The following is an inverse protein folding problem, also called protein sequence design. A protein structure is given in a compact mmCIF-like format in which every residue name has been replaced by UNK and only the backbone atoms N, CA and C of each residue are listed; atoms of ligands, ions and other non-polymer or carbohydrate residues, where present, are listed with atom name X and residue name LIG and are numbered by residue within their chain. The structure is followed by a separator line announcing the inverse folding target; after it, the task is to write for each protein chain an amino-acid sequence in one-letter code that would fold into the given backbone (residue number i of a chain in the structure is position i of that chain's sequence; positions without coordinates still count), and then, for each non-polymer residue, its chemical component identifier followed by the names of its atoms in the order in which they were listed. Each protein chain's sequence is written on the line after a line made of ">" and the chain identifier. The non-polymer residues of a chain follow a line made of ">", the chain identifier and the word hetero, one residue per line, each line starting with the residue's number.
data_IF_822171137144
#
_entry.id   IF_822171137144
#
_cell.length_a   1.000
_cell.length_b   1.000
_cell.length_c   1.000
_cell.angle_alpha   90.00
_cell.angle_beta   90.00
_cell.angle_gamma   90.00
#
_symmetry.space_group_name_H-M   'P 1'
#
loop_
_entity.id
_entity.type
_entity.pdbx_description
1 polymer ?
2 non-polymer ?
3 non-polymer ?
4 water ?
#
# COMPACT_ATOMS: atom_id res chain seq x y z
N UNK A 21 6.56 10.90 -21.08
CA UNK A 21 7.33 9.90 -20.27
C UNK A 21 8.11 9.04 -21.26
N UNK A 22 9.17 8.39 -20.77
CA UNK A 22 9.96 7.44 -21.55
C UNK A 22 9.96 6.08 -20.85
N UNK A 23 10.77 5.15 -21.37
CA UNK A 23 10.93 3.84 -20.75
C UNK A 23 11.74 3.87 -19.45
N UNK A 24 12.36 5.01 -19.12
CA UNK A 24 13.09 5.19 -17.86
C UNK A 24 12.21 5.48 -16.65
N UNK A 25 10.98 5.94 -16.86
CA UNK A 25 10.09 6.17 -15.73
C UNK A 25 10.12 4.91 -14.88
N UNK A 26 10.29 5.01 -13.56
CA UNK A 26 10.39 3.81 -12.72
C UNK A 26 9.27 2.83 -13.06
N UNK A 27 9.60 1.55 -13.08
CA UNK A 27 8.65 0.51 -13.47
C UNK A 27 7.48 0.45 -12.50
N UNK A 28 6.30 0.17 -13.03
CA UNK A 28 5.04 0.22 -12.30
C UNK A 28 4.28 1.53 -12.37
N UNK A 29 4.97 2.67 -12.43
CA UNK A 29 4.38 4.02 -12.37
C UNK A 29 3.40 4.16 -13.52
N UNK A 30 3.93 3.92 -14.71
CA UNK A 30 3.17 3.72 -15.93
C UNK A 30 1.80 3.07 -15.70
N UNK A 31 1.80 1.83 -15.21
CA UNK A 31 0.60 1.02 -15.03
C UNK A 31 -0.32 1.50 -13.92
N UNK A 32 0.30 2.06 -12.88
CA UNK A 32 -0.46 2.62 -11.77
C UNK A 32 -1.16 3.87 -12.25
N UNK A 33 -0.40 4.74 -12.92
CA UNK A 33 -0.88 6.00 -13.49
C UNK A 33 -2.08 5.71 -14.35
N UNK A 34 -1.87 4.81 -15.30
CA UNK A 34 -2.92 4.38 -16.19
C UNK A 34 -4.14 3.78 -15.46
N UNK A 35 -3.97 2.91 -14.46
CA UNK A 35 -5.13 2.40 -13.72
C UNK A 35 -5.88 3.45 -12.86
N UNK A 36 -5.13 4.28 -12.14
CA UNK A 36 -5.79 5.33 -11.34
C UNK A 36 -6.64 6.30 -12.20
N UNK A 37 -6.14 6.66 -13.38
CA UNK A 37 -6.82 7.61 -14.25
C UNK A 37 -8.06 6.95 -14.83
N UNK A 38 -7.87 5.81 -15.48
CA UNK A 38 -8.95 5.15 -16.23
C UNK A 38 -9.99 4.47 -15.35
N UNK A 39 -9.59 3.83 -14.25
CA UNK A 39 -10.54 3.09 -13.41
C UNK A 39 -11.00 3.81 -12.13
N UNK A 40 -10.17 4.68 -11.56
CA UNK A 40 -10.47 5.36 -10.30
C UNK A 40 -10.71 6.87 -10.39
N UNK A 41 -10.53 7.48 -11.57
CA UNK A 41 -10.72 8.91 -11.82
C UNK A 41 -9.75 9.79 -11.02
N UNK A 42 -8.52 9.33 -10.87
CA UNK A 42 -7.50 10.08 -10.16
C UNK A 42 -6.32 10.25 -11.11
N UNK A 43 -5.98 11.50 -11.37
CA UNK A 43 -4.89 11.85 -12.24
C UNK A 43 -3.63 12.06 -11.40
N UNK A 44 -2.70 11.11 -11.45
CA UNK A 44 -1.42 11.18 -10.75
C UNK A 44 -0.30 11.73 -11.63
N UNK A 45 0.72 12.30 -11.00
CA UNK A 45 1.99 12.68 -11.61
C UNK A 45 3.10 11.91 -10.91
N UNK A 46 4.31 11.94 -11.46
CA UNK A 46 5.45 11.30 -10.80
C UNK A 46 5.57 11.80 -9.36
N UNK A 47 5.45 13.11 -9.13
CA UNK A 47 5.51 13.71 -7.80
C UNK A 47 4.48 13.14 -6.83
N UNK A 48 3.22 13.04 -7.27
CA UNK A 48 2.18 12.53 -6.38
C UNK A 48 2.20 11.00 -6.25
N UNK A 49 2.68 10.28 -7.26
CA UNK A 49 2.92 8.84 -7.12
C UNK A 49 3.97 8.58 -6.04
N UNK A 50 5.05 9.36 -6.01
CA UNK A 50 6.05 9.20 -4.97
C UNK A 50 5.47 9.40 -3.56
N UNK A 51 4.64 10.44 -3.42
CA UNK A 51 4.00 10.71 -2.13
C UNK A 51 3.06 9.58 -1.74
N UNK A 52 2.29 9.09 -2.70
CA UNK A 52 1.36 7.98 -2.51
C UNK A 52 2.12 6.74 -2.04
N UNK A 53 3.18 6.39 -2.76
CA UNK A 53 3.99 5.22 -2.40
C UNK A 53 4.71 5.34 -1.06
N UNK A 54 5.14 6.55 -0.69
CA UNK A 54 5.75 6.74 0.62
C UNK A 54 4.71 6.51 1.72
N UNK A 55 3.47 6.92 1.48
CA UNK A 55 2.38 6.73 2.42
C UNK A 55 2.00 5.25 2.52
N UNK A 56 1.96 4.55 1.38
CA UNK A 56 1.69 3.12 1.35
C UNK A 56 2.77 2.38 2.16
N UNK A 57 4.03 2.72 1.94
CA UNK A 57 5.15 2.10 2.62
C UNK A 57 5.09 2.36 4.11
N UNK A 58 4.79 3.59 4.52
CA UNK A 58 4.57 3.92 5.94
C UNK A 58 3.48 3.08 6.63
N UNK A 59 2.32 3.01 5.99
CA UNK A 59 1.17 2.26 6.44
C UNK A 59 1.51 0.77 6.55
N UNK A 60 2.24 0.24 5.57
CA UNK A 60 2.67 -1.16 5.54
C UNK A 60 3.51 -1.44 6.79
N UNK A 61 4.44 -0.54 7.11
CA UNK A 61 5.26 -0.68 8.31
C UNK A 61 4.41 -0.71 9.58
N UNK A 62 3.38 0.13 9.64
CA UNK A 62 2.42 0.18 10.76
C UNK A 62 1.63 -1.10 10.96
N UNK A 63 1.48 -1.90 9.90
CA UNK A 63 0.83 -3.18 10.05
C UNK A 63 1.61 -4.16 10.91
N UNK A 64 2.90 -3.91 11.12
CA UNK A 64 3.73 -4.74 11.99
C UNK A 64 3.65 -4.36 13.48
N UNK A 65 2.87 -3.34 13.84
CA UNK A 65 2.59 -3.05 15.24
C UNK A 65 1.97 -4.26 15.94
N UNK A 66 2.60 -4.67 17.02
CA UNK A 66 2.17 -5.83 17.79
C UNK A 66 2.52 -7.18 17.21
N UNK A 67 3.10 -7.24 16.01
CA UNK A 67 3.29 -8.50 15.31
C UNK A 67 4.29 -9.46 15.96
N UNK A 68 5.42 -8.97 16.43
CA UNK A 68 6.37 -9.85 17.13
C UNK A 68 5.77 -10.45 18.38
N UNK A 69 5.01 -9.67 19.15
CA UNK A 69 4.38 -10.20 20.34
C UNK A 69 3.37 -11.28 20.03
N UNK A 70 2.53 -11.04 19.02
CA UNK A 70 1.50 -12.00 18.65
C UNK A 70 2.21 -13.28 18.18
N UNK A 71 3.26 -13.14 17.39
CA UNK A 71 4.01 -14.30 16.90
C UNK A 71 4.58 -15.10 18.07
N UNK A 72 5.21 -14.42 19.04
CA UNK A 72 5.75 -15.11 20.21
C UNK A 72 4.69 -15.82 21.02
N UNK A 73 3.52 -15.21 21.19
CA UNK A 73 2.45 -15.85 21.97
C UNK A 73 1.94 -17.11 21.29
N UNK A 74 2.12 -17.17 19.97
CA UNK A 74 1.80 -18.34 19.16
C UNK A 74 2.92 -19.38 19.04
N UNK A 75 4.06 -19.14 19.69
CA UNK A 75 5.15 -20.09 19.73
C UNK A 75 6.02 -20.03 18.50
N UNK A 76 5.80 -19.04 17.70
CA UNK A 76 6.47 -18.87 16.40
C UNK A 76 7.78 -18.11 16.57
N UNK A 77 8.67 -18.33 15.60
CA UNK A 77 9.89 -17.57 15.50
C UNK A 77 9.94 -16.74 14.21
N UNK A 78 8.79 -16.48 13.60
CA UNK A 78 8.64 -15.71 12.37
C UNK A 78 7.28 -15.02 12.46
N UNK A 79 7.10 -13.94 11.70
CA UNK A 79 5.81 -13.28 11.62
C UNK A 79 4.97 -13.89 10.52
N UNK A 80 3.75 -14.26 10.87
CA UNK A 80 2.73 -14.77 9.96
C UNK A 80 1.70 -13.67 9.69
N UNK A 81 0.90 -13.89 8.65
CA UNK A 81 -0.19 -12.97 8.30
C UNK A 81 -1.13 -12.73 9.49
N UNK A 82 -1.46 -13.81 10.21
CA UNK A 82 -2.33 -13.77 11.40
C UNK A 82 -1.83 -12.86 12.51
N UNK A 83 -0.53 -12.57 12.51
CA UNK A 83 0.12 -11.71 13.50
C UNK A 83 0.08 -10.22 13.16
N UNK A 84 -0.29 -9.86 11.94
CA UNK A 84 -0.28 -8.45 11.53
C UNK A 84 -1.47 -7.68 12.09
N UNK A 85 -1.31 -6.36 12.12
CA UNK A 85 -2.30 -5.44 12.63
C UNK A 85 -3.31 -5.05 11.53
N UNK A 86 -3.74 -5.97 10.65
CA UNK A 86 -4.71 -5.68 9.61
C UNK A 86 -6.14 -5.68 10.19
N UNK A 87 -6.88 -4.59 9.96
CA UNK A 87 -8.28 -4.37 10.34
C UNK A 87 -9.22 -4.87 9.27
N UNK A 88 -10.50 -5.02 9.65
CA UNK A 88 -11.57 -5.41 8.75
C UNK A 88 -11.69 -4.50 7.55
N UNK A 89 -11.52 -3.20 7.75
CA UNK A 89 -11.60 -2.25 6.66
C UNK A 89 -10.51 -2.52 5.63
N UNK A 90 -9.27 -2.70 6.06
CA UNK A 90 -8.21 -3.04 5.11
C UNK A 90 -8.40 -4.42 4.47
N UNK A 91 -8.84 -5.41 5.23
CA UNK A 91 -9.17 -6.73 4.69
C UNK A 91 -10.12 -6.64 3.51
N UNK A 92 -11.11 -5.76 3.58
CA UNK A 92 -12.05 -5.54 2.49
C UNK A 92 -11.36 -4.98 1.24
N UNK A 93 -10.51 -3.97 1.41
CA UNK A 93 -9.69 -3.46 0.32
C UNK A 93 -8.77 -4.53 -0.29
N UNK A 94 -8.16 -5.37 0.54
CA UNK A 94 -7.30 -6.44 0.06
C UNK A 94 -8.11 -7.43 -0.78
N UNK A 95 -9.27 -7.83 -0.28
CA UNK A 95 -10.16 -8.70 -1.04
C UNK A 95 -10.61 -8.10 -2.37
N UNK A 96 -10.97 -6.82 -2.37
CA UNK A 96 -11.35 -6.13 -3.61
C UNK A 96 -10.18 -6.08 -4.58
N UNK A 97 -8.96 -5.87 -4.07
CA UNK A 97 -7.78 -5.87 -4.92
C UNK A 97 -7.57 -7.21 -5.63
N UNK A 98 -7.76 -8.30 -4.92
CA UNK A 98 -7.54 -9.64 -5.47
C UNK A 98 -8.50 -9.95 -6.62
N UNK A 99 -9.66 -9.31 -6.66
CA UNK A 99 -10.58 -9.52 -7.77
C UNK A 99 -10.33 -8.60 -8.97
N UNK A 100 -9.31 -7.76 -8.94
CA UNK A 100 -8.95 -6.91 -10.08
C UNK A 100 -8.09 -7.68 -11.08
N UNK A 101 -8.48 -7.66 -12.35
CA UNK A 101 -7.78 -8.40 -13.41
C UNK A 101 -6.63 -7.61 -14.02
N UNK A 102 -6.83 -6.30 -14.20
CA UNK A 102 -5.80 -5.41 -14.74
C UNK A 102 -4.58 -5.32 -13.85
N UNK A 103 -3.42 -5.32 -14.48
CA UNK A 103 -2.16 -5.16 -13.79
C UNK A 103 -1.98 -3.66 -13.54
N UNK A 104 -1.92 -3.23 -12.27
CA UNK A 104 -1.66 -1.81 -11.95
C UNK A 104 -0.25 -1.55 -11.45
N UNK A 105 0.64 -2.51 -11.66
CA UNK A 105 2.07 -2.37 -11.41
C UNK A 105 2.50 -2.79 -10.02
N UNK A 106 1.64 -3.47 -9.27
CA UNK A 106 1.90 -3.73 -7.85
C UNK A 106 3.20 -4.49 -7.62
N UNK A 107 3.50 -5.47 -8.46
CA UNK A 107 4.74 -6.24 -8.32
C UNK A 107 5.97 -5.38 -8.51
N UNK A 108 5.93 -4.47 -9.48
CA UNK A 108 7.04 -3.57 -9.71
C UNK A 108 7.08 -2.52 -8.60
N UNK A 109 5.92 -2.07 -8.14
CA UNK A 109 5.88 -1.01 -7.14
C UNK A 109 6.39 -1.53 -5.79
N UNK A 110 6.12 -2.81 -5.53
CA UNK A 110 6.61 -3.45 -4.31
C UNK A 110 8.14 -3.41 -4.27
N UNK A 111 8.78 -3.79 -5.37
CA UNK A 111 10.24 -3.73 -5.45
C UNK A 111 10.76 -2.30 -5.35
N UNK A 112 10.05 -1.39 -6.00
CA UNK A 112 10.40 0.02 -5.94
C UNK A 112 10.43 0.59 -4.53
N UNK A 113 9.43 0.31 -3.70
CA UNK A 113 9.43 0.90 -2.36
C UNK A 113 10.50 0.35 -1.42
N UNK A 114 11.09 -0.80 -1.76
CA UNK A 114 12.19 -1.39 -1.00
C UNK A 114 11.79 -1.48 0.48
N UNK A 115 10.69 -2.18 0.71
CA UNK A 115 10.07 -2.25 2.03
C UNK A 115 10.90 -3.10 3.00
N UNK A 116 11.12 -2.58 4.20
CA UNK A 116 11.81 -3.27 5.29
C UNK A 116 10.89 -3.15 6.50
N UNK A 117 10.25 -4.23 6.93
CA UNK A 117 9.37 -4.10 8.08
C UNK A 117 10.18 -3.75 9.34
N UNK A 118 9.61 -2.96 10.23
CA UNK A 118 10.30 -2.53 11.44
C UNK A 118 10.30 -3.57 12.56
N UNK A 119 10.84 -4.75 12.29
CA UNK A 119 10.84 -5.86 13.24
C UNK A 119 12.22 -6.46 13.16
N UNK A 120 12.61 -7.17 14.20
CA UNK A 120 13.86 -7.94 14.18
C UNK A 120 13.62 -9.38 13.74
N UNK A 121 12.43 -9.91 14.01
CA UNK A 121 12.13 -11.28 13.64
C UNK A 121 11.99 -11.50 12.14
N UNK A 122 12.24 -12.75 11.76
CA UNK A 122 12.02 -13.29 10.44
C UNK A 122 10.57 -13.07 10.02
N UNK A 123 10.34 -12.68 8.76
CA UNK A 123 8.99 -12.62 8.23
C UNK A 123 8.82 -13.94 7.48
N UNK A 124 7.79 -14.70 7.79
CA UNK A 124 7.62 -15.98 7.13
C UNK A 124 7.45 -15.86 5.63
N UNK A 125 7.95 -16.84 4.88
CA UNK A 125 7.83 -16.77 3.43
C UNK A 125 6.38 -16.76 2.92
N UNK A 126 5.47 -17.45 3.61
CA UNK A 126 4.07 -17.43 3.18
C UNK A 126 3.48 -16.02 3.35
N UNK A 127 3.88 -15.29 4.38
CA UNK A 127 3.45 -13.91 4.51
C UNK A 127 4.09 -13.06 3.39
N UNK A 128 5.38 -13.23 3.15
CA UNK A 128 6.09 -12.50 2.09
C UNK A 128 5.36 -12.63 0.78
N UNK A 129 4.87 -13.83 0.49
CA UNK A 129 4.06 -14.10 -0.69
C UNK A 129 2.75 -13.32 -0.75
N UNK A 130 2.24 -12.84 0.38
CA UNK A 130 1.03 -12.02 0.41
C UNK A 130 1.27 -10.52 0.29
N UNK A 131 2.52 -10.08 0.22
CA UNK A 131 2.82 -8.66 0.21
C UNK A 131 2.18 -7.95 -0.97
N UNK A 132 2.06 -8.62 -2.11
CA UNK A 132 1.42 -7.96 -3.25
C UNK A 132 -0.06 -7.66 -3.00
N UNK A 133 -0.76 -8.56 -2.31
CA UNK A 133 -2.16 -8.35 -1.96
C UNK A 133 -2.31 -7.26 -0.91
N UNK A 134 -1.42 -7.24 0.06
CA UNK A 134 -1.47 -6.19 1.10
C UNK A 134 -1.24 -4.82 0.48
N UNK A 135 -0.22 -4.71 -0.37
CA UNK A 135 0.10 -3.44 -1.00
C UNK A 135 -1.00 -3.01 -1.95
N UNK A 136 -1.54 -3.94 -2.71
CA UNK A 136 -2.67 -3.66 -3.58
C UNK A 136 -3.88 -3.15 -2.83
N UNK A 137 -4.20 -3.73 -1.68
CA UNK A 137 -5.22 -3.24 -0.77
C UNK A 137 -4.94 -1.85 -0.21
N UNK A 138 -3.69 -1.60 0.15
CA UNK A 138 -3.27 -0.28 0.64
C UNK A 138 -3.38 0.76 -0.47
N UNK A 139 -3.11 0.39 -1.71
CA UNK A 139 -3.26 1.31 -2.84
C UNK A 139 -4.72 1.66 -3.07
N UNK A 140 -5.62 0.67 -3.02
CA UNK A 140 -7.04 0.93 -3.21
C UNK A 140 -7.61 1.73 -2.08
N UNK A 141 -7.19 1.43 -0.86
CA UNK A 141 -7.56 2.26 0.28
C UNK A 141 -7.16 3.73 0.13
N UNK A 142 -5.92 3.98 -0.25
CA UNK A 142 -5.46 5.34 -0.53
C UNK A 142 -6.26 6.01 -1.65
N UNK A 143 -6.62 5.29 -2.71
CA UNK A 143 -7.45 5.88 -3.76
C UNK A 143 -8.80 6.35 -3.19
N UNK A 144 -9.38 5.56 -2.29
CA UNK A 144 -10.65 5.84 -1.65
C UNK A 144 -10.51 7.13 -0.84
N UNK A 145 -9.43 7.26 -0.08
CA UNK A 145 -9.20 8.42 0.75
C UNK A 145 -8.93 9.64 -0.14
N UNK A 146 -8.17 9.50 -1.22
CA UNK A 146 -7.91 10.64 -2.13
C UNK A 146 -9.22 11.25 -2.63
N UNK A 147 -10.10 10.39 -3.12
CA UNK A 147 -11.41 10.80 -3.62
C UNK A 147 -12.32 11.41 -2.57
N UNK A 148 -12.26 10.90 -1.35
CA UNK A 148 -13.07 11.44 -0.26
C UNK A 148 -12.46 12.63 0.48
N UNK A 149 -11.18 12.90 0.32
CA UNK A 149 -10.52 13.98 1.07
C UNK A 149 -9.96 15.16 0.27
N UNK A 150 -9.56 14.99 -0.98
CA UNK A 150 -8.81 16.04 -1.67
C UNK A 150 -9.66 17.06 -2.38
N UNK A 151 -10.79 16.66 -2.97
CA UNK A 151 -11.62 17.55 -3.79
C UNK A 151 -11.07 17.90 -5.17
N UNK A 152 -9.99 17.22 -5.55
CA UNK A 152 -9.24 17.47 -6.77
C UNK A 152 -9.12 16.15 -7.56
N UNK A 153 -9.59 16.09 -8.80
CA UNK A 153 -9.33 14.94 -9.67
C UNK A 153 -7.82 14.73 -9.87
N UNK A 154 -7.07 15.82 -9.94
CA UNK A 154 -5.62 15.81 -10.03
C UNK A 154 -5.05 16.36 -8.72
N UNK A 155 -4.81 15.53 -7.72
CA UNK A 155 -4.37 16.05 -6.44
C UNK A 155 -3.04 16.81 -6.48
N UNK A 156 -2.98 17.90 -5.75
CA UNK A 156 -1.75 18.64 -5.54
C UNK A 156 -0.83 17.93 -4.56
N UNK A 157 0.41 18.40 -4.47
CA UNK A 157 1.35 17.96 -3.43
C UNK A 157 0.74 18.10 -2.04
N UNK A 158 0.22 19.28 -1.71
CA UNK A 158 -0.40 19.49 -0.41
C UNK A 158 -1.62 18.58 -0.15
N UNK A 159 -2.44 18.32 -1.16
CA UNK A 159 -3.58 17.40 -1.03
C UNK A 159 -3.08 16.01 -0.65
N UNK A 160 -2.04 15.55 -1.32
CA UNK A 160 -1.47 14.23 -1.05
C UNK A 160 -0.81 14.14 0.31
N UNK A 161 -0.11 15.21 0.70
CA UNK A 161 0.45 15.31 2.04
C UNK A 161 -0.63 15.20 3.10
N UNK A 162 -1.78 15.82 2.86
CA UNK A 162 -2.92 15.66 3.76
C UNK A 162 -3.50 14.24 3.80
N UNK A 163 -3.61 13.57 2.66
CA UNK A 163 -4.03 12.16 2.61
C UNK A 163 -3.10 11.28 3.46
N UNK A 164 -1.79 11.42 3.30
CA UNK A 164 -0.84 10.68 4.12
C UNK A 164 -1.02 10.89 5.63
N UNK A 165 -1.28 12.13 6.04
CA UNK A 165 -1.58 12.48 7.42
C UNK A 165 -2.81 11.77 7.96
N UNK A 166 -3.90 11.80 7.22
CA UNK A 166 -5.13 11.18 7.73
C UNK A 166 -5.08 9.67 7.66
N UNK A 167 -4.36 9.11 6.70
CA UNK A 167 -4.14 7.68 6.64
C UNK A 167 -3.35 7.22 7.86
N UNK A 168 -2.27 7.93 8.18
CA UNK A 168 -1.45 7.61 9.35
C UNK A 168 -2.29 7.47 10.64
N UNK A 169 -3.36 8.24 10.79
CA UNK A 169 -4.28 8.19 11.93
C UNK A 169 -5.33 7.06 11.96
N UNK A 170 -5.37 6.20 10.96
CA UNK A 170 -6.18 4.97 11.01
C UNK A 170 -5.30 3.72 10.99
N UNK A 171 -3.99 3.87 10.96
CA UNK A 171 -3.08 2.73 11.06
C UNK A 171 -2.27 2.82 12.34
X LIG B 1 3.77 20.54 2.33
X LIG C 1 0.67 9.53 -17.43
X LIG D 1 0.22 6.79 -19.47
X LIG D 1 0.20 8.47 -19.03
X LIG D 1 -1.29 5.92 -19.39
X LIG D 1 0.93 6.58 -21.30
X LIG D 1 1.42 5.99 -18.14
X LIG E 1 7.91 10.59 -15.71
#
# INVERSE_FOLDING_TARGET
>A
XQEKYNFGKVSSQHKNYSKIETMLRPKGFDKLDHYFRTELDIDLTDETIELLLNSVKAAFGKLFYGAEQRARWNGRDFIALADLNITKALEEHIKNFQKIEQDMGVDELLEYIAFIPPVEMNVGEDLKSEYRNIMGGLLLMHADVIKKATGERKPSREAMEFVAQIVDKVF
>B hetero
1 ZN ZN
>C hetero
1 ZN ZN
>D hetero
1 CAC AS O1 O2 C1 C2
>E hetero
1 ZN ZN
#
